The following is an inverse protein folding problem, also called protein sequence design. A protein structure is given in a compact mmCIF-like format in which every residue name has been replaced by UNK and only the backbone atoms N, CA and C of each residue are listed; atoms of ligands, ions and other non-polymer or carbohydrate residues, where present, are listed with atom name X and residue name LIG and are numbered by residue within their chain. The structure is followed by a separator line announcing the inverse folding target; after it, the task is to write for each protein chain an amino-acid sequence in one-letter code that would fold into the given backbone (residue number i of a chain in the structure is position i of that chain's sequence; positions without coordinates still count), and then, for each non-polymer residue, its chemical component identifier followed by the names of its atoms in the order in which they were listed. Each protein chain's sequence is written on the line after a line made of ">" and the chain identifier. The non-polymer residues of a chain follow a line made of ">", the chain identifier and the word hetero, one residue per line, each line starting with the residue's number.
data_IF_756771993582
#
_entry.id   IF_756771993582
#
_cell.length_a   1.000
_cell.length_b   1.000
_cell.length_c   1.000
_cell.angle_alpha   90.00
_cell.angle_beta   90.00
_cell.angle_gamma   90.00
#
_symmetry.space_group_name_H-M   'P 1'
#
loop_
_entity.id
_entity.type
_entity.pdbx_description
1 polymer ?
#
# COMPACT_ATOMS: atom_id res chain seq x y z
N UNK A 1 -15.50 7.29 -12.23
CA UNK A 1 -14.86 7.94 -11.16
C UNK A 1 -14.74 6.73 -10.17
N UNK A 2 -14.19 7.03 -9.15
CA UNK A 2 -13.97 5.66 -8.11
C UNK A 2 -15.58 5.82 -7.42
N UNK A 3 -16.04 4.88 -7.23
CA UNK A 3 -16.91 4.37 -6.15
C UNK A 3 -17.16 3.15 -5.71
N UNK A 4 -17.34 2.99 -4.50
CA UNK A 4 -17.72 1.92 -3.89
C UNK A 4 -18.88 1.89 -3.26
N UNK A 5 -19.03 0.25 -3.50
CA UNK A 5 -20.87 -0.45 -2.96
C UNK A 5 -20.85 -0.17 -1.24
N UNK A 6 -19.55 -0.04 -0.40
CA UNK A 6 -20.02 -0.07 0.98
C UNK A 6 -18.82 0.98 1.29
N UNK A 7 -19.23 2.19 2.11
CA UNK A 7 -17.79 2.89 2.18
C UNK A 7 -17.11 2.45 3.17
N UNK A 8 -17.27 1.72 3.89
CA UNK A 8 -16.65 0.46 5.10
C UNK A 8 -15.49 -0.22 3.93
N UNK A 9 -15.87 -0.72 2.63
CA UNK A 9 -14.55 -1.54 2.25
C UNK A 9 -13.34 -0.14 1.90
N UNK A 10 -13.55 0.80 1.89
CA UNK A 10 -12.23 1.86 1.36
C UNK A 10 -11.30 1.54 2.77
N UNK A 11 -9.64 1.01 2.37
CA UNK A 11 -8.81 1.12 3.10
C UNK A 11 -8.22 2.63 3.40
N UNK A 12 -8.71 4.05 2.91
CA UNK A 12 -8.30 5.05 3.25
C UNK A 12 -6.63 5.09 2.45
N UNK A 13 -6.48 4.36 1.37
CA UNK A 13 -5.06 4.03 1.23
C UNK A 13 -4.32 5.31 0.19
N UNK A 14 -5.16 6.20 -0.32
CA UNK A 14 -4.72 6.95 -1.01
C UNK A 14 -4.57 6.88 -2.40
N UNK A 15 -4.32 5.83 -2.76
CA UNK A 15 -3.74 5.36 -3.99
C UNK A 15 -4.63 6.39 -5.31
N UNK A 16 -6.05 6.23 -5.43
CA UNK A 16 -7.17 7.29 -6.15
C UNK A 16 -6.63 8.04 -6.36
N UNK A 17 -6.03 8.80 -5.05
CA UNK A 17 -5.56 10.53 -5.48
C UNK A 17 -4.56 10.32 -5.99
N UNK A 18 -3.05 9.90 -5.94
CA UNK A 18 -2.12 9.74 -6.40
C UNK A 18 -2.77 9.37 -8.19
N UNK A 19 -3.19 8.75 -8.22
CA UNK A 19 -3.51 7.88 -9.70
C UNK A 19 -4.02 9.02 -10.28
N UNK A 20 -4.71 10.32 -9.94
CA UNK A 20 -5.70 10.66 -10.44
C UNK A 20 -4.97 11.78 -11.49
N UNK A 21 -5.16 12.13 -12.57
CA UNK A 21 -4.35 13.14 -13.82
C UNK A 21 -5.02 14.66 -13.43
N UNK A 22 -6.24 14.45 -13.10
CA UNK A 22 -6.45 15.90 -12.53
C UNK A 22 -6.61 16.55 -11.31
N UNK A 23 -6.28 15.63 -10.02
CA UNK A 23 -6.30 15.92 -8.43
C UNK A 23 -7.58 16.22 -8.52
N UNK A 24 -8.56 15.80 -8.88
CA UNK A 24 -9.89 15.99 -8.86
C UNK A 24 -10.32 15.02 -7.52
N UNK A 25 -9.26 14.33 -6.42
CA UNK A 25 -9.60 13.08 -5.32
C UNK A 25 -8.82 13.98 -4.59
N UNK A 26 -9.63 13.88 -3.31
CA UNK A 26 -9.09 14.62 -1.91
C UNK A 26 -9.19 13.11 -0.93
N UNK A 27 -8.86 13.13 -0.16
CA UNK A 27 -9.15 12.26 1.29
C UNK A 27 -10.35 13.16 1.99
N UNK A 28 -10.93 13.16 2.89
CA UNK A 28 -11.83 13.66 3.56
C UNK A 28 -12.40 13.04 4.95
N UNK A 29 -11.66 13.15 5.95
CA UNK A 29 -12.30 12.29 7.40
C UNK A 29 -13.42 12.50 7.48
N UNK A 30 -13.69 11.34 7.82
CA UNK A 30 -15.85 11.02 8.37
C UNK A 30 -15.66 11.49 9.81
N UNK A 31 -16.92 11.32 10.52
CA UNK A 31 -17.20 11.51 11.98
C UNK A 31 -16.09 10.44 12.79
N UNK A 32 -16.18 9.44 12.28
CA UNK A 32 -15.09 8.62 13.15
C UNK A 32 -13.62 8.31 12.76
N UNK A 33 -13.53 9.77 12.47
CA UNK A 33 -11.93 9.82 12.08
C UNK A 33 -11.10 9.30 10.60
N UNK A 34 -12.18 8.07 9.87
CA UNK A 34 -10.99 7.21 8.94
C UNK A 34 -11.22 8.57 7.66
N UNK A 35 -10.73 8.22 6.69
CA UNK A 35 -10.18 9.06 5.61
C UNK A 35 -10.57 8.37 4.17
N UNK A 36 -11.56 9.05 3.41
CA UNK A 36 -12.28 8.43 2.40
C UNK A 36 -12.04 9.44 1.41
N UNK A 37 -11.80 8.98 -0.08
CA UNK A 37 -11.85 9.66 -0.85
C UNK A 37 -13.09 10.44 -1.47
N UNK A 38 -13.32 11.82 -1.71
CA UNK A 38 -14.37 12.61 -2.02
C UNK A 38 -14.01 13.05 -3.54
N UNK A 39 -14.59 12.93 -4.50
CA UNK A 39 -14.36 13.71 -5.69
C UNK A 39 -14.71 14.57 -6.44
N UNK A 40 -14.01 15.68 -6.80
CA UNK A 40 -15.02 16.67 -7.36
C UNK A 40 -15.41 16.31 -8.92
N UNK A 41 -16.68 16.25 -9.31
CA UNK A 41 -17.18 15.47 -10.40
C UNK A 41 -17.12 16.77 -11.63
N UNK A 42 -16.85 17.92 -10.85
CA UNK A 42 -16.74 19.21 -12.55
C UNK A 42 -15.23 19.23 -12.92
N UNK A 43 -14.14 18.72 -12.16
CA UNK A 43 -13.43 18.39 -12.93
C UNK A 43 -12.89 17.12 -13.28
N UNK A 44 -13.25 16.25 -13.22
CA UNK A 44 -13.18 14.50 -13.25
C UNK A 44 -14.06 14.46 -14.80
N UNK A 45 -12.62 13.91 -15.33
CA UNK A 45 -12.71 13.53 -17.02
C UNK A 45 -13.10 11.91 -16.90
N UNK A 46 -14.18 11.58 -15.98
CA UNK A 46 -13.92 9.60 -15.82
C UNK A 46 -13.44 9.29 -16.93
N UNK A 47 -11.73 9.19 -16.51
CA UNK A 47 -11.10 8.40 -17.06
C UNK A 47 -10.36 6.69 -16.97
N UNK A 48 -11.05 6.48 -15.37
CA UNK A 48 -11.22 5.49 -14.79
C UNK A 48 -10.20 4.81 -14.06
N UNK A 49 -9.16 5.56 -14.12
CA UNK A 49 -7.87 5.11 -13.48
C UNK A 49 -7.75 4.75 -11.79
N UNK A 50 -8.82 5.69 -11.23
CA UNK A 50 -8.47 5.99 -9.58
C UNK A 50 -9.46 4.57 -9.62
N UNK A 51 -10.11 4.03 -10.12
CA UNK A 51 -10.56 2.49 -9.91
C UNK A 51 -10.03 1.25 -10.58
N UNK A 52 -8.97 1.50 -11.54
CA UNK A 52 -7.96 0.75 -11.54
C UNK A 52 -7.05 0.72 -10.87
N UNK A 53 -6.61 1.60 -10.03
CA UNK A 53 -5.33 1.29 -9.34
C UNK A 53 -6.16 0.84 -7.42
N UNK A 54 -7.39 1.07 -7.39
CA UNK A 54 -7.89 0.64 -6.31
C UNK A 54 -7.51 -0.93 -6.20
N UNK A 55 -6.92 -1.49 -4.85
CA UNK A 55 -7.70 -3.04 -4.32
C UNK A 55 -8.40 -3.83 -4.25
N UNK A 56 -9.45 -3.15 -3.67
CA UNK A 56 -10.95 -2.88 -4.05
C UNK A 56 -11.66 -3.57 -4.92
N UNK A 57 -11.51 -2.30 -5.95
CA UNK A 57 -12.15 -2.61 -7.13
C UNK A 57 -11.13 -3.58 -8.13
N UNK A 58 -10.43 -3.42 -8.16
CA UNK A 58 -9.22 -4.00 -9.41
C UNK A 58 -8.38 -5.34 -8.43
N UNK A 59 -9.07 -6.08 -7.45
CA UNK A 59 -8.05 -7.31 -7.07
C UNK A 59 -7.18 -7.87 -7.59
N UNK A 60 -5.64 -7.64 -7.37
CA UNK A 60 -4.49 -8.72 -7.73
C UNK A 60 -4.62 -10.17 -7.87
N UNK A 61 -4.84 -10.63 -8.64
CA UNK A 61 -4.97 -12.48 -9.08
C UNK A 61 -3.83 -12.76 -7.84
N UNK A 62 -4.69 -13.14 -6.94
CA UNK A 62 -3.91 -14.13 -6.04
C UNK A 62 -3.08 -15.19 -6.51
N UNK A 63 -1.91 -14.98 -6.16
CA UNK A 63 -0.44 -15.96 -6.98
C UNK A 63 -0.51 -16.63 -5.27
N UNK A 64 -1.34 -18.05 -5.78
CA UNK A 64 -0.52 -18.90 -4.37
C UNK A 64 0.51 -19.27 -4.33
N UNK A 65 1.12 -19.36 -3.02
CA UNK A 65 3.03 -19.10 -3.04
C UNK A 65 3.34 -20.77 -3.40
N UNK A 66 3.98 -21.07 -4.19
CA UNK A 66 4.67 -22.54 -4.36
C UNK A 66 5.25 -23.65 -2.93
N UNK A 67 5.92 -22.64 -1.89
CA UNK A 67 6.84 -22.85 -0.91
C UNK A 67 6.73 -21.55 -0.20
N UNK A 68 6.60 -22.15 1.08
CA UNK A 68 5.85 -21.36 2.84
C UNK A 68 7.77 -22.01 3.40
N UNK A 69 8.22 -20.31 3.88
CA UNK A 69 9.66 -21.23 4.86
C UNK A 69 9.20 -20.51 6.09
N UNK A 70 9.42 -20.92 7.23
CA UNK A 70 10.19 -20.13 8.83
C UNK A 70 11.69 -20.39 8.26
N UNK A 71 11.99 -18.67 8.50
CA UNK A 71 13.27 -18.44 8.44
C UNK A 71 13.98 -17.06 9.17
N UNK A 72 15.16 -17.68 9.72
CA UNK A 72 15.79 -16.66 10.82
C UNK A 72 16.76 -16.41 9.94
N UNK A 73 17.46 -15.12 10.55
CA UNK A 73 18.48 -14.19 10.62
C UNK A 73 19.77 -14.76 11.50
N UNK A 74 21.12 -15.39 10.74
CA UNK A 74 21.73 -16.28 11.41
C UNK A 74 22.63 -15.40 12.58
N UNK A 75 22.79 -13.66 12.26
CA UNK A 75 23.43 -12.70 12.96
C UNK A 75 22.03 -12.45 14.31
N UNK A 76 23.08 -12.76 15.62
CA UNK A 76 22.26 -12.62 16.69
C UNK A 76 22.27 -11.25 17.15
N UNK A 77 23.27 -10.20 16.95
CA UNK A 77 22.84 -8.96 16.76
C UNK A 77 22.12 -8.45 16.02
N UNK A 78 21.74 -8.51 15.03
CA UNK A 78 20.67 -7.86 13.76
C UNK A 78 19.66 -9.01 14.29
N UNK A 79 18.87 -10.00 14.53
CA UNK A 79 18.31 -10.38 15.36
C UNK A 79 17.60 -9.59 16.53
N UNK A 80 18.25 -9.23 17.34
CA UNK A 80 17.85 -9.14 18.52
C UNK A 80 17.47 -7.78 18.63
N UNK A 81 17.70 -7.04 17.32
CA UNK A 81 17.23 -5.66 17.09
C UNK A 81 16.16 -5.71 15.67
N UNK A 82 15.42 -6.69 15.41
CA UNK A 82 14.54 -7.12 14.68
C UNK A 82 13.14 -7.67 15.48
N UNK A 83 11.79 -6.74 14.45
CA UNK A 83 10.78 -7.34 15.13
C UNK A 83 9.88 -9.09 15.21
N UNK A 84 10.77 -9.70 14.42
CA UNK A 84 10.57 -10.82 14.09
C UNK A 84 11.78 -11.76 13.64
N UNK A 85 12.26 -13.05 12.85
CA UNK A 85 13.40 -13.25 12.66
C UNK A 85 14.29 -12.75 11.60
N UNK A 86 14.57 -11.64 11.64
CA UNK A 86 15.42 -10.73 10.84
C UNK A 86 15.42 -10.73 9.49
N UNK A 87 14.95 -11.15 9.14
CA UNK A 87 14.33 -11.66 7.02
C UNK A 87 14.26 -10.63 6.25
N UNK A 88 13.80 -9.07 6.93
CA UNK A 88 13.76 -8.28 6.15
C UNK A 88 14.85 -7.51 6.08
N UNK A 89 15.36 -7.50 7.83
CA UNK A 89 16.70 -6.85 8.16
C UNK A 89 17.92 -7.21 6.46
N UNK A 90 18.17 -8.86 6.39
CA UNK A 90 18.86 -9.47 5.32
C UNK A 90 18.52 -9.14 4.58
N UNK A 91 17.50 -8.98 3.99
CA UNK A 91 17.12 -8.62 2.41
C UNK A 91 17.46 -7.29 2.57
N UNK A 92 16.58 -6.63 3.22
CA UNK A 92 17.26 -4.42 3.09
C UNK A 92 18.90 -4.77 3.19
N UNK A 93 19.87 -5.12 3.98
CA UNK A 93 20.96 -4.72 3.65
C UNK A 93 21.61 -5.07 2.69
N UNK A 94 20.95 -6.60 1.75
CA UNK A 94 21.94 -7.22 0.59
C UNK A 94 21.72 -6.03 -0.20
N UNK A 95 20.26 -5.10 -0.70
CA UNK A 95 19.70 -4.78 -1.38
C UNK A 95 20.43 -2.97 -1.51
N UNK A 96 20.69 -2.70 -0.19
CA UNK A 96 21.88 -1.66 0.17
C UNK A 96 22.90 -1.59 -0.19
N UNK A 97 23.64 -2.63 0.28
CA UNK A 97 24.90 -3.33 -0.52
C UNK A 97 25.31 -3.29 -2.02
N UNK A 98 24.27 -3.38 -2.39
CA UNK A 98 24.15 -3.21 -3.93
C UNK A 98 24.25 -2.22 -4.30
N UNK A 99 23.72 -1.15 -3.48
CA UNK A 99 23.57 0.43 -4.17
C UNK A 99 22.05 0.61 -4.20
N UNK A 100 21.35 -0.45 -4.01
CA UNK A 100 19.78 -0.26 -3.78
C UNK A 100 19.28 0.60 -2.99
N UNK A 101 17.86 0.76 -3.09
CA UNK A 101 17.16 1.69 -2.20
C UNK A 101 16.17 0.77 -1.41
N UNK A 102 16.15 0.76 0.14
CA UNK A 102 14.26 0.01 0.82
C UNK A 102 13.85 1.13 1.81
N UNK A 103 12.47 1.36 1.56
CA UNK A 103 11.66 1.67 2.39
C UNK A 103 10.72 1.02 3.13
N UNK A 104 10.62 1.01 4.16
CA UNK A 104 9.90 0.98 5.69
C UNK A 104 9.51 1.94 5.96
N UNK A 105 8.23 1.36 6.95
CA UNK A 105 7.68 1.97 8.09
C UNK A 105 8.59 2.02 9.37
N UNK A 106 8.40 3.12 9.86
CA UNK A 106 8.82 3.81 10.74
C UNK A 106 8.02 4.11 12.49
N UNK A 107 8.22 3.80 13.12
CA UNK A 107 7.23 4.19 14.46
C UNK A 107 7.95 5.29 15.58
#
# INVERSE_FOLDING_TARGET
>A
MISLNRKADCSGCGACVQKCPKSCIVLQTDEEGFLYPSVDENSCVNCGQCSKVCGILSPYLEQIPKYVYGAQIKDDVILAKSSSGGVFSSMAINVLKKGGIVFGARF
#
